data_IF_396551983335
#
_entry.id   IF_396551983335
#
_cell.length_a   1.000
_cell.length_b   1.000
_cell.length_c   1.000
_cell.angle_alpha   90.00
_cell.angle_beta   90.00
_cell.angle_gamma   90.00
#
_symmetry.space_group_name_H-M   'P 1'
#
loop_
_entity.id
_entity.type
_entity.pdbx_description
1 polymer ?
#
# COMPACT_ATOMS: atom_id res chain seq x y z
N UNK A 1 41.30 74.17 28.17
CA UNK A 1 41.48 72.99 27.76
C UNK A 1 39.80 73.23 26.61
N UNK A 2 39.61 73.91 25.67
CA UNK A 2 38.10 73.82 24.71
C UNK A 2 37.44 72.22 24.61
N UNK A 3 36.40 72.12 24.70
CA UNK A 3 35.78 70.87 24.55
C UNK A 3 34.95 70.98 22.89
N UNK A 4 35.17 70.18 22.12
CA UNK A 4 35.15 70.20 21.02
C UNK A 4 33.56 69.36 21.07
N UNK A 5 32.45 69.82 20.17
CA UNK A 5 31.58 69.16 20.11
C UNK A 5 31.44 67.93 19.03
N UNK A 6 30.98 66.74 19.29
CA UNK A 6 31.02 65.35 18.66
C UNK A 6 29.79 66.28 17.63
N UNK A 7 30.18 66.19 16.57
CA UNK A 7 29.36 65.87 15.46
C UNK A 7 28.66 64.40 15.18
N UNK A 8 27.19 63.75 15.05
CA UNK A 8 26.61 63.11 14.76
C UNK A 8 26.77 62.32 13.66
N UNK A 9 26.82 61.19 12.84
CA UNK A 9 27.24 61.20 11.57
C UNK A 9 25.61 61.09 11.32
N UNK A 10 25.28 60.98 9.89
CA UNK A 10 24.11 61.15 8.87
C UNK A 10 23.91 59.99 9.02
N UNK A 11 22.11 59.51 9.01
CA UNK A 11 21.23 58.57 9.10
C UNK A 11 21.36 57.78 7.71
N UNK A 12 21.89 55.87 7.76
CA UNK A 12 21.86 55.27 7.07
C UNK A 12 20.33 55.15 6.22
N UNK A 13 20.69 55.22 4.42
CA UNK A 13 19.25 55.13 3.66
C UNK A 13 18.43 54.24 4.04
N UNK A 14 17.20 54.73 4.31
CA UNK A 14 16.04 53.41 4.47
C UNK A 14 15.61 53.14 3.52
N UNK A 15 15.88 51.24 3.89
CA UNK A 15 15.27 50.29 3.46
C UNK A 15 13.92 50.47 2.87
N UNK A 16 13.32 50.75 1.79
CA UNK A 16 12.29 51.34 1.18
C UNK A 16 11.60 49.71 1.95
N UNK A 17 10.49 50.46 2.66
CA UNK A 17 9.42 49.41 3.21
C UNK A 17 8.70 48.76 1.97
N UNK A 18 8.45 47.61 1.21
CA UNK A 18 7.62 47.33 0.28
C UNK A 18 5.91 47.47 1.08
N UNK A 19 5.40 48.48 -0.27
CA UNK A 19 3.76 48.46 0.18
C UNK A 19 3.14 47.34 -0.40
N UNK A 20 2.65 46.97 1.00
CA UNK A 20 2.13 45.41 1.07
C UNK A 20 0.59 45.30 -0.14
N UNK A 21 -0.24 46.91 0.06
CA UNK A 21 -0.95 46.66 -1.27
C UNK A 21 -0.77 46.71 -2.65
N UNK A 22 0.57 47.31 -3.28
CA UNK A 22 1.48 47.33 -4.31
C UNK A 22 1.96 45.50 -4.47
N UNK A 23 2.06 44.84 -3.39
CA UNK A 23 2.89 43.99 -3.99
C UNK A 23 1.75 42.56 -4.12
N UNK A 24 0.53 42.91 -3.12
CA UNK A 24 -0.61 42.11 -3.72
C UNK A 24 -0.89 42.13 -4.98
N UNK A 25 -1.69 43.62 -5.80
CA UNK A 25 -1.73 43.69 -6.87
C UNK A 25 -0.86 43.12 -7.74
N UNK A 26 0.44 43.46 -7.70
CA UNK A 26 1.41 42.91 -8.66
C UNK A 26 1.37 41.12 -8.72
N UNK A 27 1.44 40.32 -7.38
CA UNK A 27 1.10 39.10 -7.59
C UNK A 27 -0.63 38.35 -7.95
N UNK A 28 -0.90 38.98 -8.01
CA UNK A 28 -2.68 38.72 -8.73
C UNK A 28 -2.45 39.23 -10.18
N UNK A 29 -1.45 40.25 -10.37
CA UNK A 29 -2.07 40.52 -12.29
C UNK A 29 -0.68 39.90 -12.80
N UNK A 30 0.09 39.00 -12.05
CA UNK A 30 1.74 38.38 -12.60
C UNK A 30 0.80 36.64 -13.52
N UNK A 31 0.95 37.05 -14.34
CA UNK A 31 0.30 35.79 -15.09
C UNK A 31 1.71 34.09 -14.97
N UNK A 32 2.47 34.43 -15.09
CA UNK A 32 3.94 33.47 -14.75
C UNK A 32 4.36 32.85 -13.55
N UNK A 33 4.56 31.50 -12.88
CA UNK A 33 4.85 32.03 -11.58
C UNK A 33 6.12 31.95 -10.87
N UNK A 34 6.75 32.90 -12.16
CA UNK A 34 8.12 33.36 -12.24
C UNK A 34 7.99 35.04 -11.89
N UNK A 35 7.26 35.17 -12.12
CA UNK A 35 6.85 36.53 -12.02
C UNK A 35 5.85 36.97 -10.40
N UNK A 36 5.30 35.76 -10.49
CA UNK A 36 4.94 35.61 -9.09
C UNK A 36 5.98 35.91 -8.02
N UNK A 37 6.74 35.06 -8.10
CA UNK A 37 7.64 34.86 -7.31
C UNK A 37 8.91 35.85 -7.19
N UNK A 38 9.26 36.56 -8.46
CA UNK A 38 10.25 37.59 -8.62
C UNK A 38 11.53 37.08 -8.38
N UNK A 39 11.52 36.01 -9.41
CA UNK A 39 12.94 34.99 -9.63
C UNK A 39 12.86 34.82 -10.73
N UNK A 40 14.05 34.52 -11.52
CA UNK A 40 14.18 33.64 -12.80
C UNK A 40 13.90 32.36 -13.44
N UNK A 41 13.15 32.36 -14.38
CA UNK A 41 13.00 31.13 -15.06
C UNK A 41 13.87 29.98 -14.38
N UNK A 42 15.50 30.18 -14.71
CA UNK A 42 16.53 29.74 -14.43
C UNK A 42 16.61 29.30 -12.94
N UNK A 43 16.08 29.83 -12.25
CA UNK A 43 16.36 30.32 -10.29
C UNK A 43 16.59 28.91 -9.94
N UNK A 44 17.64 28.27 -8.86
CA UNK A 44 17.77 27.67 -8.20
C UNK A 44 16.72 26.87 -6.83
N UNK A 45 16.77 26.07 -6.70
CA UNK A 45 15.40 25.90 -5.88
C UNK A 45 15.87 26.98 -4.47
N UNK A 46 17.03 27.16 -3.86
CA UNK A 46 17.01 27.57 -2.59
C UNK A 46 17.12 29.06 -2.93
N UNK A 47 17.08 29.63 -4.36
CA UNK A 47 16.57 31.06 -4.36
C UNK A 47 14.65 31.06 -4.48
N UNK A 48 14.49 30.04 -5.21
CA UNK A 48 12.85 29.69 -5.07
C UNK A 48 12.46 30.07 -3.73
N UNK A 49 12.96 29.12 -2.65
CA UNK A 49 12.32 29.29 -1.21
C UNK A 49 12.41 30.30 -0.52
N UNK A 50 14.15 30.97 -1.18
CA UNK A 50 14.00 32.60 -0.29
C UNK A 50 13.51 33.41 -0.35
N UNK A 51 13.15 33.50 -1.59
CA UNK A 51 11.71 34.18 -2.59
C UNK A 51 10.29 34.16 -1.44
N UNK A 52 10.04 32.87 -2.01
CA UNK A 52 8.48 32.63 -1.65
C UNK A 52 8.56 32.49 0.24
N UNK A 53 9.37 32.66 0.76
CA UNK A 53 9.36 33.01 2.49
C UNK A 53 9.22 34.38 2.63
N UNK A 54 10.35 35.00 1.71
CA UNK A 54 10.06 36.21 1.91
C UNK A 54 8.66 37.00 1.57
N UNK A 55 7.85 36.54 0.65
CA UNK A 55 6.67 36.98 0.42
C UNK A 55 4.87 36.04 1.08
N UNK A 56 5.17 34.83 1.73
CA UNK A 56 4.51 34.75 3.21
C UNK A 56 4.70 35.49 4.26
N UNK A 57 5.74 35.98 4.47
CA UNK A 57 5.95 36.78 5.78
C UNK A 57 5.35 37.78 5.54
N UNK A 58 5.20 38.54 4.05
CA UNK A 58 4.88 39.97 4.23
C UNK A 58 3.34 39.89 3.90
N UNK A 59 2.79 38.52 3.23
CA UNK A 59 1.20 38.32 2.81
C UNK A 59 0.67 37.33 3.98
N UNK A 60 1.36 37.10 5.57
CA UNK A 60 1.01 36.07 6.45
C UNK A 60 -0.50 37.00 7.25
N UNK A 61 -1.67 36.31 7.73
CA UNK A 61 -2.97 36.58 7.91
C UNK A 61 -2.35 37.76 8.47
N UNK A 62 -1.78 37.52 10.04
CA UNK A 62 -1.62 38.05 11.03
C UNK A 62 -1.22 39.55 10.46
N UNK A 63 -0.51 39.84 9.36
CA UNK A 63 -0.09 41.04 9.12
C UNK A 63 -1.15 41.50 7.95
N UNK A 64 -1.97 40.73 7.38
CA UNK A 64 -2.96 41.32 6.90
C UNK A 64 -4.37 41.93 7.86
N UNK A 65 -4.29 41.58 8.82
CA UNK A 65 -5.87 42.01 9.80
C UNK A 65 -5.43 43.41 9.96
N UNK A 66 -4.22 44.19 9.86
CA UNK A 66 -4.71 45.76 9.54
C UNK A 66 -4.79 46.10 8.62
N UNK A 67 -5.40 45.65 7.63
CA UNK A 67 -5.91 46.15 6.37
C UNK A 67 -7.63 45.74 6.39
N UNK A 68 -7.84 46.63 5.39
CA UNK A 68 -9.22 46.50 5.31
C UNK A 68 -9.73 45.21 4.61
N UNK A 69 -11.21 45.07 4.47
CA UNK A 69 -11.37 43.70 4.35
C UNK A 69 -11.38 43.31 2.59
N UNK A 70 -11.54 44.18 1.77
CA UNK A 70 -10.89 43.86 0.59
C UNK A 70 -9.61 43.40 0.08
N UNK A 71 -8.88 44.24 0.40
CA UNK A 71 -7.59 44.31 0.65
C UNK A 71 -6.68 42.74 1.62
N UNK A 72 -7.30 42.65 2.52
CA UNK A 72 -7.64 41.17 3.12
C UNK A 72 -7.57 40.43 2.95
N UNK A 73 -8.63 40.37 1.94
CA UNK A 73 -9.60 38.92 0.88
C UNK A 73 -8.42 38.61 -0.43
N UNK A 74 -8.30 39.95 -1.19
CA UNK A 74 -7.30 39.80 -2.15
C UNK A 74 -5.72 39.23 -1.64
N UNK A 75 -5.44 39.59 -0.36
CA UNK A 75 -4.04 39.65 0.08
C UNK A 75 -3.93 37.94 0.41
N UNK A 76 -5.11 36.85 1.02
CA UNK A 76 -5.22 35.83 1.01
C UNK A 76 -5.11 35.01 -0.72
N UNK A 77 -5.64 35.58 -1.18
CA UNK A 77 -5.71 35.37 -2.82
C UNK A 77 -4.46 34.95 -2.76
N UNK A 78 -3.75 36.73 -2.99
CA UNK A 78 -2.06 36.66 -3.38
C UNK A 78 -1.19 35.18 -2.58
N UNK A 79 -1.28 35.07 -1.13
CA UNK A 79 -1.13 34.15 -0.90
C UNK A 79 -0.96 32.95 -0.99
N UNK A 80 -2.23 32.23 -1.66
CA UNK A 80 -2.32 31.13 -2.37
C UNK A 80 -1.48 31.14 -3.63
N UNK A 81 -1.47 32.31 -4.75
CA UNK A 81 -1.01 32.46 -5.78
C UNK A 81 0.44 31.53 -5.43
N UNK A 82 0.63 33.17 -4.82
CA UNK A 82 2.27 32.30 -4.34
C UNK A 82 2.52 30.93 -3.79
N UNK A 83 1.86 30.28 -3.28
CA UNK A 83 1.89 28.97 -2.65
C UNK A 83 1.98 28.13 -4.18
N UNK A 84 0.97 28.41 -4.81
CA UNK A 84 1.13 27.38 -6.36
C UNK A 84 1.92 28.04 -7.19
N UNK A 85 2.53 28.98 -7.29
CA UNK A 85 3.20 29.67 -8.13
C UNK A 85 5.19 29.02 -7.84
N UNK A 86 5.08 28.45 -6.34
CA UNK A 86 5.96 27.86 -5.79
C UNK A 86 6.38 26.47 -6.38
N UNK A 87 4.72 25.47 -6.20
CA UNK A 87 4.81 24.26 -6.58
C UNK A 87 4.62 24.17 -7.74
N UNK A 88 4.82 24.90 -8.71
CA UNK A 88 4.75 25.25 -9.85
C UNK A 88 5.85 25.13 -10.32
N UNK A 89 6.69 26.00 -9.92
CA UNK A 89 8.19 26.25 -10.38
C UNK A 89 8.76 24.75 -9.81
N UNK A 90 8.72 24.27 -8.92
CA UNK A 90 9.05 22.86 -8.20
C UNK A 90 8.70 21.92 -9.32
N UNK A 91 7.42 21.54 -9.66
CA UNK A 91 6.96 21.08 -10.42
C UNK A 91 7.91 20.73 -12.09
N UNK A 92 7.79 22.11 -12.43
CA UNK A 92 8.68 22.25 -13.75
C UNK A 92 10.10 21.87 -13.79
N UNK A 93 10.73 22.47 -12.67
CA UNK A 93 12.00 21.93 -12.79
C UNK A 93 12.52 20.62 -12.30
N UNK A 94 11.22 19.62 -11.87
CA UNK A 94 11.26 18.71 -11.51
C UNK A 94 11.10 17.65 -13.12
N UNK A 95 10.04 18.31 -13.56
CA UNK A 95 9.88 17.78 -15.11
C UNK A 95 10.60 18.15 -16.25
N UNK A 96 11.79 18.86 -15.98
CA UNK A 96 12.71 19.46 -16.98
C UNK A 96 14.03 18.49 -16.70
N UNK A 97 14.64 17.99 -15.03
CA UNK A 97 15.57 17.19 -14.89
C UNK A 97 15.46 16.00 -14.16
N UNK A 98 13.99 15.53 -14.08
CA UNK A 98 13.88 14.35 -13.41
C UNK A 98 13.91 13.20 -14.06
N UNK A 99 14.69 12.41 -14.40
CA UNK A 99 14.68 10.99 -14.46
C UNK A 99 14.07 9.87 -13.45
N UNK A 100 13.70 9.14 -13.79
CA UNK A 100 12.64 7.87 -13.23
C UNK A 100 14.10 7.56 -12.13
N UNK A 101 13.40 7.55 -10.56
CA UNK A 101 14.23 7.20 -9.47
C UNK A 101 14.74 5.72 -10.24
N UNK A 102 15.75 5.56 -9.20
CA UNK A 102 16.22 4.15 -9.37
C UNK A 102 15.18 2.88 -8.90
N UNK A 103 15.74 1.46 -9.05
CA UNK A 103 14.87 0.34 -8.72
C UNK A 103 15.20 0.71 -7.05
N UNK A 104 13.88 0.29 -5.85
CA UNK A 104 14.64 0.22 -4.79
C UNK A 104 14.88 -0.81 -4.19
N UNK A 105 16.08 -1.62 -3.21
CA UNK A 105 16.71 -2.08 -2.88
C UNK A 105 15.97 -3.02 -1.76
N UNK A 106 16.43 -4.37 -1.76
CA UNK A 106 15.74 -5.15 -0.51
C UNK A 106 16.34 -4.75 1.01
N UNK A 107 15.51 -4.31 1.66
CA UNK A 107 16.03 -4.69 3.22
C UNK A 107 17.19 -5.72 3.59
N UNK A 108 17.82 -5.76 4.53
CA UNK A 108 18.73 -6.45 5.75
C UNK A 108 17.33 -7.77 6.09
N UNK A 109 16.17 -7.82 6.21
CA UNK A 109 15.05 -8.94 6.23
C UNK A 109 14.05 -8.06 5.74
N UNK A 110 14.09 -8.36 4.48
CA UNK A 110 12.81 -7.89 3.30
C UNK A 110 11.76 -8.33 3.67
N UNK A 111 11.67 -9.61 3.94
CA UNK A 111 9.87 -9.67 4.58
C UNK A 111 9.83 -10.34 6.00
N UNK A 112 8.87 -10.29 6.57
CA UNK A 112 8.82 -11.14 8.25
C UNK A 112 7.11 -11.55 8.15
N UNK A 113 6.86 -12.84 8.39
CA UNK A 113 5.36 -13.09 9.29
C UNK A 113 4.93 -12.92 10.77
N UNK A 114 4.44 -11.70 10.57
CA UNK A 114 3.85 -10.82 12.18
C UNK A 114 3.15 -10.98 13.15
N UNK A 115 1.84 -11.87 12.15
CA UNK A 115 0.54 -13.00 12.68
C UNK A 115 0.65 -13.49 11.61
N UNK A 116 0.03 -14.80 12.15
CA UNK A 116 -0.38 -16.07 10.96
C UNK A 116 -2.07 -16.53 11.55
N UNK A 117 -2.39 -15.58 12.68
CA UNK A 117 -3.73 -16.12 12.73
C UNK A 117 -4.69 -15.78 12.03
N UNK A 118 -5.56 -16.93 11.47
CA UNK A 118 -6.66 -16.82 10.68
C UNK A 118 -7.50 -15.46 10.93
N UNK A 119 -7.75 -15.14 9.83
CA UNK A 119 -8.86 -13.55 9.92
C UNK A 119 -7.58 -12.23 10.60
N UNK A 120 -6.71 -12.48 10.91
CA UNK A 120 -5.67 -11.36 11.09
C UNK A 120 -4.26 -11.53 10.75
N UNK A 121 -4.25 -11.77 9.25
CA UNK A 121 -2.64 -12.57 8.71
C UNK A 121 -2.19 -11.08 9.01
N UNK A 122 -1.04 -10.98 9.13
CA UNK A 122 0.16 -9.94 9.02
C UNK A 122 1.83 -10.46 8.07
N UNK A 123 1.84 -9.58 7.39
CA UNK A 123 3.28 -9.29 6.82
C UNK A 123 4.04 -8.77 6.25
N UNK A 124 5.19 -8.25 6.87
CA UNK A 124 5.71 -6.78 6.40
C UNK A 124 6.81 -7.22 6.23
N UNK A 125 7.05 -6.28 4.42
CA UNK A 125 7.81 -5.85 3.75
C UNK A 125 8.53 -5.07 3.77
N UNK A 126 10.40 -4.99 3.70
CA UNK A 126 11.32 -4.05 3.65
C UNK A 126 11.75 -3.59 2.52
N UNK A 127 12.52 -2.24 2.25
CA UNK A 127 13.20 -1.71 1.46
C UNK A 127 14.39 -0.97 2.42
N UNK A 128 15.49 -0.78 1.42
CA UNK A 128 16.63 0.45 2.28
C UNK A 128 16.43 1.83 1.58
N UNK A 129 16.75 2.30 2.50
CA UNK A 129 16.13 4.05 1.72
C UNK A 129 17.82 4.25 1.60
N UNK A 130 17.58 5.18 0.15
CA UNK A 130 19.44 5.81 -0.27
C UNK A 130 19.65 6.37 1.31
N UNK A 131 20.77 6.21 1.41
CA UNK A 131 21.57 7.35 2.52
C UNK A 131 21.45 9.09 1.86
N UNK A 132 21.99 8.81 0.44
CA UNK A 132 21.73 10.18 0.09
C UNK A 132 20.91 9.96 -1.34
N UNK A 133 19.63 11.43 -1.88
CA UNK A 133 18.49 10.90 -3.09
C UNK A 133 19.19 11.83 -3.47
N UNK A 134 19.58 10.74 -5.15
CA UNK A 134 20.00 11.36 -6.48
C UNK A 134 18.94 12.73 -6.58
N UNK A 135 19.22 13.85 -6.82
CA UNK A 135 18.80 15.21 -7.24
C UNK A 135 18.54 15.35 -8.28
N UNK A 136 18.65 13.97 -9.68
CA UNK A 136 18.24 14.03 -10.85
C UNK A 136 17.29 13.44 -10.87
N UNK A 137 17.15 12.39 -9.60
CA UNK A 137 15.73 11.10 -9.34
C UNK A 137 15.23 11.22 -8.30
N UNK A 138 14.98 12.09 -7.98
CA UNK A 138 14.78 12.13 -5.98
C UNK A 138 13.39 11.64 -6.48
N UNK A 139 13.09 10.46 -4.90
CA UNK A 139 11.66 9.75 -4.76
C UNK A 139 11.17 10.61 -3.82
N UNK A 140 9.61 10.79 -4.34
CA UNK A 140 8.88 11.51 -3.61
C UNK A 140 8.11 10.79 -2.76
N UNK A 141 7.74 9.53 -3.49
CA UNK A 141 6.78 8.27 -2.61
C UNK A 141 6.99 6.89 -3.29
N UNK A 142 6.95 5.98 -2.38
CA UNK A 142 6.47 4.52 -2.80
C UNK A 142 5.20 4.03 -2.93
N UNK A 143 5.11 3.03 -4.38
CA UNK A 143 4.05 2.30 -4.52
C UNK A 143 3.80 1.09 -4.21
N UNK A 144 2.79 0.41 -3.64
CA UNK A 144 3.21 -0.89 -3.07
C UNK A 144 2.05 -1.29 -4.12
N UNK A 145 2.11 -2.58 -4.71
CA UNK A 145 0.93 -3.40 -5.65
C UNK A 145 1.16 -4.72 -5.41
N UNK A 146 -0.30 -5.25 -5.31
CA UNK A 146 0.14 -6.77 -5.38
C UNK A 146 -1.28 -7.19 -6.09
N UNK A 147 -1.00 -8.70 -6.71
CA UNK A 147 -2.20 -9.64 -7.15
C UNK A 147 -3.26 -9.37 -7.16
N UNK A 148 -4.42 -8.66 -8.03
CA UNK A 148 -5.90 -8.60 -7.49
C UNK A 148 -6.23 -10.10 -8.09
N UNK A 149 -6.35 -10.87 -8.90
CA UNK A 149 -6.23 -11.97 -9.95
C UNK A 149 -4.98 -12.98 -10.02
N UNK A 150 -5.09 -14.17 -9.76
CA UNK A 150 -4.25 -14.83 -10.56
C UNK A 150 -4.76 -16.42 -11.04
N UNK A 151 -4.44 -16.69 -12.10
CA UNK A 151 -5.11 -17.69 -12.85
C UNK A 151 -4.52 -18.65 -12.45
N UNK A 152 -5.27 -19.90 -12.63
CA UNK A 152 -5.27 -21.97 -12.05
C UNK A 152 -3.71 -21.40 -12.13
N UNK A 153 -3.10 -21.56 -12.95
CA UNK A 153 -1.44 -22.10 -13.25
C UNK A 153 -0.63 -20.75 -12.03
N UNK A 154 -1.07 -19.91 -11.57
CA UNK A 154 -0.50 -19.29 -10.51
C UNK A 154 0.17 -17.56 -11.11
N UNK A 155 -0.50 -17.55 -12.22
CA UNK A 155 0.42 -16.41 -13.41
C UNK A 155 -0.61 -15.50 -12.94
N UNK A 156 -0.01 -14.07 -12.16
CA UNK A 156 -0.96 -12.77 -12.10
C UNK A 156 -0.87 -11.74 -13.45
N UNK A 157 -2.20 -11.36 -13.80
CA UNK A 157 -2.38 -10.51 -14.82
C UNK A 157 -3.26 -9.25 -14.42
N UNK A 158 -3.66 -9.39 -13.17
CA UNK A 158 -4.11 -8.35 -12.29
C UNK A 158 -3.73 -7.10 -11.33
N UNK A 159 -3.04 -6.21 -11.10
CA UNK A 159 -2.40 -5.68 -10.08
C UNK A 159 -2.95 -4.20 -9.43
N UNK A 160 -2.84 -4.73 -8.17
CA UNK A 160 -3.60 -3.21 -7.49
C UNK A 160 -3.16 -2.23 -6.50
N UNK A 161 -3.07 -1.77 -6.45
CA UNK A 161 -2.45 -0.55 -5.46
C UNK A 161 -2.61 -0.73 -4.15
N UNK A 162 -2.04 -0.94 -3.08
CA UNK A 162 -2.49 -1.06 -2.03
C UNK A 162 -2.18 -0.08 -0.86
N UNK A 163 -0.93 0.34 -1.56
CA UNK A 163 -0.70 2.20 -0.52
C UNK A 163 0.30 2.86 -0.99
N UNK A 164 -0.01 4.47 -0.93
CA UNK A 164 1.07 5.45 -1.30
C UNK A 164 1.53 5.27 -0.23
N UNK A 165 3.25 5.61 -0.19
CA UNK A 165 4.20 5.62 1.32
C UNK A 165 4.83 6.86 0.68
N UNK A 166 5.48 8.25 1.82
CA UNK A 166 6.04 8.88 2.04
C UNK A 166 7.29 8.49 1.61
N UNK A 167 8.26 9.06 0.93
CA UNK A 167 9.88 8.85 0.62
C UNK A 167 10.43 8.67 1.90
N UNK A 168 10.43 9.01 3.17
CA UNK A 168 10.93 7.99 4.39
C UNK A 168 10.24 6.96 5.02
N UNK A 169 9.31 6.49 4.20
CA UNK A 169 9.11 5.14 4.53
C UNK A 169 9.64 4.03 4.17
N UNK A 170 9.73 2.80 5.10
CA UNK A 170 10.77 2.08 4.36
C UNK A 170 9.90 0.63 4.48
N UNK A 171 8.96 0.48 4.44
CA UNK A 171 8.06 -0.76 4.91
C UNK A 171 6.81 -0.41 5.04
N UNK A 172 5.97 -1.72 4.57
CA UNK A 172 4.42 -1.77 4.76
C UNK A 172 4.11 -3.13 5.38
N UNK A 173 2.93 -3.32 5.96
CA UNK A 173 2.35 -4.06 6.48
C UNK A 173 1.53 -3.95 5.81
N UNK A 174 0.85 -5.50 4.99
CA UNK A 174 -0.10 -6.36 4.25
C UNK A 174 -0.82 -7.00 5.65
N UNK A 175 -1.92 -6.39 5.64
CA UNK A 175 -3.08 -7.34 6.79
C UNK A 175 -4.60 -7.31 6.05
N UNK A 176 -4.72 -8.96 6.46
CA UNK A 176 -5.84 -9.06 6.16
C UNK A 176 -7.23 -8.41 6.88
N UNK A 177 -7.30 -7.35 7.31
CA UNK A 177 -8.01 -6.78 8.13
C UNK A 177 -9.13 -5.26 7.26
N UNK A 178 -7.68 -4.96 6.33
CA UNK A 178 -8.18 -4.17 5.22
C UNK A 178 -8.37 -4.73 3.57
N UNK A 179 -10.01 -4.11 3.55
CA UNK A 179 -10.49 -4.82 2.22
C UNK A 179 -9.70 -4.78 1.05
N UNK A 180 -8.82 -4.26 0.20
CA UNK A 180 -8.19 -4.21 -1.10
C UNK A 180 -7.06 -5.32 -0.66
N UNK A 181 -6.30 -5.78 0.74
CA UNK A 181 -5.29 -6.13 0.97
C UNK A 181 -5.99 -7.63 1.26
N UNK A 182 -6.89 -7.84 2.28
CA UNK A 182 -7.35 -8.95 1.88
C UNK A 182 -8.16 -9.72 0.58
N UNK A 183 -8.40 -9.05 -0.41
CA UNK A 183 -8.32 -9.42 -1.93
C UNK A 183 -7.40 -10.27 -2.89
N UNK A 184 -6.03 -9.12 -2.07
CA UNK A 184 -4.80 -9.75 -2.51
C UNK A 184 -4.57 -10.56 -1.98
N UNK A 185 -4.60 -11.26 -0.42
CA UNK A 185 -4.38 -12.40 0.16
C UNK A 185 -5.24 -13.53 -0.24
N UNK A 186 -6.28 -13.22 -0.62
CA UNK A 186 -7.64 -14.14 -1.50
C UNK A 186 -7.33 -14.80 -2.76
N UNK A 187 -6.38 -13.15 -3.35
CA UNK A 187 -6.04 -14.11 -4.64
C UNK A 187 -4.78 -15.29 -4.70
N UNK A 188 -4.08 -15.12 -3.81
CA UNK A 188 -2.84 -16.39 -3.49
C UNK A 188 -3.79 -17.82 -2.52
N UNK A 189 -4.81 -17.40 -1.76
CA UNK A 189 -5.65 -17.97 -1.22
C UNK A 189 -6.09 -19.52 -2.04
N UNK A 190 -7.12 -18.28 -3.34
CA UNK A 190 -8.03 -19.37 -4.05
C UNK A 190 -7.20 -20.13 -4.92
N UNK A 191 -5.99 -20.60 -5.42
CA UNK A 191 -5.29 -21.00 -5.71
C UNK A 191 -4.32 -21.62 -5.10
N UNK A 192 -4.18 -21.79 -3.90
CA UNK A 192 -3.45 -22.45 -2.61
C UNK A 192 -1.86 -21.80 -2.85
N UNK A 193 -0.81 -20.25 -3.44
CA UNK A 193 -0.20 -20.47 -4.20
C UNK A 193 0.52 -20.43 -2.70
N UNK A 194 2.07 -21.32 -3.30
CA UNK A 194 3.05 -21.34 -2.70
C UNK A 194 3.81 -19.79 -1.98
N UNK A 195 3.48 -18.73 -2.48
CA UNK A 195 4.50 -17.50 -2.66
C UNK A 195 3.05 -16.54 -2.80
N UNK A 196 2.87 -15.19 -2.27
CA UNK A 196 1.79 -14.02 -2.53
C UNK A 196 3.09 -12.94 -3.24
N UNK A 197 3.24 -13.22 -4.64
CA UNK A 197 3.81 -12.06 -5.22
C UNK A 197 3.37 -10.27 -4.88
N UNK A 198 4.54 -9.27 -4.50
CA UNK A 198 4.22 -7.97 -4.23
C UNK A 198 5.10 -7.19 -4.86
N UNK A 199 5.13 -6.05 -5.39
CA UNK A 199 5.86 -5.61 -5.71
C UNK A 199 6.06 -3.84 -5.41
N UNK A 200 7.05 -3.23 -5.19
CA UNK A 200 7.30 -1.63 -4.90
C UNK A 200 8.50 -0.94 -5.59
N UNK A 201 7.40 0.27 -5.58
CA UNK A 201 7.95 1.02 -6.48
C UNK A 201 8.51 2.36 -6.24
N UNK A 202 10.16 3.08 -6.92
CA UNK A 202 10.12 4.09 -6.04
C UNK A 202 9.28 4.97 -7.36
N UNK A 203 9.05 6.60 -7.06
CA UNK A 203 8.07 7.16 -7.91
C UNK A 203 8.36 8.59 -7.57
N UNK A 204 8.79 9.24 -8.89
CA UNK A 204 7.77 10.66 -8.88
C UNK A 204 7.72 11.52 -10.00
N UNK A 205 8.13 12.60 -10.23
CA UNK A 205 7.07 13.63 -11.17
C UNK A 205 7.13 12.99 -12.72
N UNK A 206 8.26 12.05 -12.49
CA UNK A 206 8.76 11.62 -14.38
C UNK A 206 8.01 10.03 -14.56
N UNK A 207 8.08 9.76 -13.22
CA UNK A 207 6.78 8.31 -13.25
C UNK A 207 8.32 7.11 -12.23
N UNK A 208 7.42 5.78 -12.67
CA UNK A 208 7.42 4.69 -11.46
C UNK A 208 8.97 4.07 -12.11
N UNK A 209 9.52 3.64 -11.00
CA UNK A 209 11.43 2.54 -11.17
C UNK A 209 10.44 1.07 -11.71
N UNK A 210 11.65 0.60 -12.19
CA UNK A 210 11.47 -0.58 -11.73
C UNK A 210 11.40 -1.16 -10.15
N UNK A 211 10.18 -2.70 -10.29
CA UNK A 211 9.54 -2.90 -9.58
C UNK A 211 10.35 -3.43 -8.53
N UNK A 212 10.92 -3.53 -7.23
CA UNK A 212 11.63 -4.25 -6.76
C UNK A 212 10.44 -5.48 -6.16
N UNK A 213 10.87 -6.74 -6.59
CA UNK A 213 9.34 -8.02 -6.59
C UNK A 213 9.88 -8.48 -4.69
N UNK A 214 8.75 -8.46 -4.03
CA UNK A 214 8.75 -9.93 -2.47
C UNK A 214 7.94 -11.16 -3.11
N UNK A 215 8.71 -12.23 -3.10
CA UNK A 215 7.62 -13.73 -3.17
C UNK A 215 7.76 -13.47 -1.24
N UNK A 216 6.73 -13.67 -0.77
CA UNK A 216 6.20 -13.78 0.29
C UNK A 216 6.10 -15.36 0.47
N UNK A 217 6.68 -16.09 1.53
CA UNK A 217 6.32 -17.08 1.77
C UNK A 217 5.15 -18.09 2.23
N UNK A 218 4.19 -18.07 1.75
CA UNK A 218 2.87 -17.71 1.96
C UNK A 218 2.09 -19.23 2.60
N UNK A 219 2.22 -20.27 1.48
CA UNK A 219 1.92 -21.67 1.88
C UNK A 219 2.57 -22.11 2.96
N UNK A 220 3.85 -21.43 3.62
CA UNK A 220 4.61 -22.15 4.60
C UNK A 220 3.97 -21.32 5.88
N UNK A 221 3.77 -20.27 5.69
CA UNK A 221 3.35 -19.40 7.39
C UNK A 221 1.99 -19.32 7.69
N UNK A 222 0.77 -20.12 6.97
CA UNK A 222 -0.58 -20.28 7.04
C UNK A 222 -0.80 -21.86 6.19
N UNK A 223 -0.27 -22.94 7.45
CA UNK A 223 -0.64 -24.06 7.40
C UNK A 223 -1.74 -24.78 7.27
N UNK A 224 -2.65 -23.88 7.73
CA UNK A 224 -3.86 -23.86 7.51
C UNK A 224 -4.80 -23.69 6.22
N UNK A 225 -4.38 -23.03 5.68
CA UNK A 225 -4.23 -23.20 3.75
C UNK A 225 -4.52 -24.29 3.11
N UNK A 226 -3.23 -25.43 4.31
CA UNK A 226 -3.17 -26.87 3.22
C UNK A 226 -4.56 -27.72 4.15
N UNK A 227 -4.74 -28.36 2.99
CA UNK A 227 -5.86 -29.43 3.45
C UNK A 227 -6.19 -30.80 2.39
N UNK A 228 -6.68 -31.48 2.76
CA UNK A 228 -6.87 -32.72 2.21
C UNK A 228 -8.24 -32.37 0.85
N UNK A 229 -7.39 -32.33 -0.20
CA UNK A 229 -8.71 -32.21 -1.33
C UNK A 229 -9.82 -33.34 -1.45
N UNK A 230 -10.49 -32.96 -2.20
CA UNK A 230 -11.63 -33.89 -1.96
C UNK A 230 -11.88 -35.43 -3.12
N UNK A 231 -12.36 -36.58 -2.53
CA UNK A 231 -12.65 -37.12 -3.80
C UNK A 231 -14.06 -37.23 -4.02
N UNK A 232 -14.45 -37.46 -5.07
CA UNK A 232 -16.05 -38.05 -5.50
C UNK A 232 -16.10 -39.65 -5.94
N UNK A 233 -16.94 -39.98 -4.75
CA UNK A 233 -17.20 -41.64 -5.34
C UNK A 233 -17.87 -41.67 -6.62
N UNK A 234 -17.55 -42.64 -7.63
CA UNK A 234 -18.40 -42.92 -9.00
C UNK A 234 -19.46 -44.10 -8.74
N UNK A 235 -19.61 -44.70 -7.52
CA UNK A 235 -21.15 -45.54 -6.75
C UNK A 235 -21.85 -44.54 -6.10
N UNK A 236 -21.48 -43.82 -5.32
CA UNK A 236 -23.19 -43.23 -4.33
C UNK A 236 -22.14 -41.58 -4.67
N UNK A 237 -21.56 -40.93 -4.70
CA UNK A 237 -21.21 -39.70 -5.37
C UNK A 237 -21.35 -38.86 -4.33
N UNK A 238 -20.69 -39.38 -3.13
CA UNK A 238 -20.07 -39.32 -2.15
C UNK A 238 -18.66 -38.44 -1.90
N UNK A 239 -18.48 -37.26 -1.52
CA UNK A 239 -17.26 -36.60 -0.82
C UNK A 239 -16.36 -36.84 0.17
N UNK A 240 -15.43 -37.19 -0.68
CA UNK A 240 -14.93 -38.29 0.54
C UNK A 240 -13.32 -37.39 1.06
N UNK A 241 -12.52 -37.14 1.83
CA UNK A 241 -11.16 -36.94 1.49
C UNK A 241 -10.08 -37.44 1.18
N UNK A 242 -9.21 -36.83 0.60
CA UNK A 242 -8.24 -37.55 -0.20
C UNK A 242 -7.54 -38.41 0.93
N UNK A 243 -6.84 -39.40 0.85
CA UNK A 243 -6.07 -40.51 1.79
C UNK A 243 -5.15 -40.10 1.37
N UNK A 244 -3.74 -40.17 2.64
CA UNK A 244 -2.30 -40.23 2.32
C UNK A 244 -1.97 -41.04 1.32
N UNK A 245 -0.46 -40.25 0.44
CA UNK A 245 0.16 -41.27 -0.02
C UNK A 245 -0.06 -42.30 -1.44
N UNK A 246 -0.52 -43.32 -0.85
CA UNK A 246 -1.02 -44.50 -1.05
C UNK A 246 -2.09 -44.61 -2.73
N UNK A 247 -2.32 -43.43 -3.25
CA UNK A 247 -2.98 -43.78 -4.30
C UNK A 247 -4.55 -43.71 -4.01
N UNK A 248 -5.10 -44.70 -3.03
CA UNK A 248 -6.14 -44.92 -3.25
C UNK A 248 -6.75 -44.85 -1.48
N UNK A 249 -8.09 -44.25 -1.48
CA UNK A 249 -8.90 -43.91 -0.48
C UNK A 249 -10.08 -44.94 -0.55
N UNK A 250 -10.51 -45.41 0.50
CA UNK A 250 -11.80 -45.89 0.51
C UNK A 250 -13.19 -45.30 0.71
N UNK A 251 -14.03 -44.77 -0.01
CA UNK A 251 -15.37 -44.12 -0.04
C UNK A 251 -16.05 -44.50 1.19
N UNK A 252 -16.58 -43.08 1.66
CA UNK A 252 -16.85 -43.24 3.38
C UNK A 252 -18.72 -43.61 2.81
N UNK A 253 -19.27 -43.54 2.16
CA UNK A 253 -20.47 -44.53 1.92
C UNK A 253 -20.78 -45.66 1.70
N UNK A 254 -20.16 -46.15 0.66
CA UNK A 254 -20.36 -47.76 0.28
C UNK A 254 -18.74 -48.53 0.17
N UNK A 255 -17.60 -47.76 0.88
CA UNK A 255 -16.69 -48.72 0.98
C UNK A 255 -15.75 -48.92 -0.11
N UNK A 256 -16.22 -48.34 -1.26
CA UNK A 256 -15.50 -48.70 -2.51
C UNK A 256 -14.00 -47.95 -3.04
N UNK A 257 -12.47 -48.65 -2.84
CA UNK A 257 -11.56 -47.90 -3.45
C UNK A 257 -11.96 -47.09 -4.35
N UNK A 258 -11.34 -45.43 -4.14
CA UNK A 258 -11.24 -44.03 -5.10
C UNK A 258 -10.12 -44.28 -5.46
N UNK A 259 -9.36 -44.20 -6.70
CA UNK A 259 -8.27 -43.27 -7.33
C UNK A 259 -7.90 -42.05 -6.93
N UNK A 260 -7.06 -41.72 -7.00
CA UNK A 260 -6.56 -40.40 -6.97
C UNK A 260 -6.98 -39.39 -8.30
N UNK A 261 -7.30 -40.10 -9.86
CA UNK A 261 -7.61 -39.61 -10.53
C UNK A 261 -9.21 -38.64 -10.15
N UNK A 262 -10.56 -39.32 -9.57
CA UNK A 262 -11.53 -38.87 -8.92
C UNK A 262 -11.26 -38.23 -8.12
N UNK A 263 -10.45 -37.04 -8.28
CA UNK A 263 -9.92 -35.58 -7.20
C UNK A 263 -10.55 -34.72 -7.75
N UNK A 264 -11.36 -34.00 -7.26
CA UNK A 264 -12.43 -32.75 -7.87
C UNK A 264 -12.14 -31.16 -6.73
N UNK A 265 -11.64 -30.26 -7.18
CA UNK A 265 -11.43 -29.12 -6.60
C UNK A 265 -12.90 -28.49 -6.22
N UNK A 266 -13.44 -28.22 -5.08
CA UNK A 266 -14.38 -27.65 -4.60
C UNK A 266 -14.22 -25.76 -4.37
N UNK A 267 -15.25 -25.21 -5.08
CA UNK A 267 -15.46 -24.02 -4.26
C UNK A 267 -15.85 -23.62 -3.87
N UNK A 268 -15.91 -22.66 -3.03
CA UNK A 268 -16.88 -21.81 -2.35
C UNK A 268 -18.16 -21.15 -3.01
N UNK A 269 -19.24 -21.45 -3.27
CA UNK A 269 -20.39 -20.11 -3.76
C UNK A 269 -20.62 -18.59 -3.24
N UNK A 270 -19.93 -18.67 -2.26
CA UNK A 270 -19.91 -17.53 -1.73
C UNK A 270 -18.44 -16.33 -2.35
N UNK A 271 -17.16 -17.04 -2.44
CA UNK A 271 -15.92 -16.29 -1.93
C UNK A 271 -15.06 -16.89 -3.39
N UNK A 272 -15.45 -17.83 -4.06
CA UNK A 272 -14.78 -18.81 -4.99
C UNK A 272 -13.46 -19.28 -4.62
N UNK A 273 -12.63 -19.41 -3.03
CA UNK A 273 -12.02 -19.70 -2.45
C UNK A 273 -12.16 -21.45 -2.61
N UNK A 274 -11.21 -22.31 -2.34
CA UNK A 274 -10.90 -23.89 -2.47
C UNK A 274 -11.45 -24.26 -1.18
N UNK A 275 -12.23 -25.51 -1.40
CA UNK A 275 -12.75 -25.96 0.23
C UNK A 275 -11.85 -26.88 0.25
N UNK A 276 -11.54 -27.32 1.42
CA UNK A 276 -10.54 -28.63 2.07
C UNK A 276 -11.25 -28.81 3.10
N UNK A 277 -10.74 -30.12 3.20
CA UNK A 277 -11.14 -30.78 4.63
C UNK A 277 -10.06 -30.66 5.54
N UNK A 278 -10.53 -29.71 6.67
CA UNK A 278 -9.86 -30.23 8.04
C UNK A 278 -9.99 -30.75 8.91
N UNK A 279 -9.56 -31.32 9.77
CA UNK A 279 -10.39 -32.90 10.42
C UNK A 279 -11.40 -33.63 10.22
N UNK A 280 -12.77 -33.07 10.62
CA UNK A 280 -13.50 -33.55 9.85
C UNK A 280 -14.03 -32.47 9.42
N UNK A 281 -13.99 -31.35 9.03
CA UNK A 281 -14.84 -30.06 8.22
C UNK A 281 -14.29 -30.24 7.11
N UNK A 282 -15.37 -30.16 6.06
CA UNK A 282 -15.36 -29.36 4.55
C UNK A 282 -15.44 -27.57 4.91
N UNK A 283 -14.29 -26.91 4.89
CA UNK A 283 -14.84 -25.67 4.62
C UNK A 283 -13.61 -24.85 3.71
N UNK A 284 -14.38 -23.42 3.41
CA UNK A 284 -13.83 -22.96 2.38
C UNK A 284 -12.31 -22.26 3.38
N UNK A 285 -10.99 -22.31 2.53
CA UNK A 285 -10.00 -21.52 3.19
C UNK A 285 -10.18 -19.93 3.33
N UNK A 286 -10.87 -19.34 2.41
CA UNK A 286 -10.41 -17.78 2.42
C UNK A 286 -11.67 -17.60 3.59
N UNK A 287 -13.08 -17.44 3.25
CA UNK A 287 -14.25 -17.08 4.44
C UNK A 287 -14.21 -17.89 5.57
N UNK A 288 -13.78 -19.30 5.53
CA UNK A 288 -13.73 -20.43 6.46
C UNK A 288 -15.16 -20.84 6.65
N UNK A 289 -16.22 -20.40 5.78
CA UNK A 289 -17.38 -21.05 5.70
C UNK A 289 -17.21 -22.29 5.85
N UNK A 290 -18.38 -23.25 6.49
CA UNK A 290 -17.88 -24.31 6.65
C UNK A 290 -19.19 -25.58 6.01
N UNK A 291 -18.91 -26.28 4.70
CA UNK A 291 -20.28 -26.23 3.29
C UNK A 291 -20.57 -28.21 4.22
N UNK A 292 -19.65 -28.60 4.93
CA UNK A 292 -19.95 -30.10 5.30
C UNK A 292 -19.19 -30.58 6.75
N UNK A 293 -19.86 -31.49 7.40
CA UNK A 293 -19.06 -32.30 8.28
C UNK A 293 -19.37 -33.62 8.30
N UNK A 294 -18.09 -34.20 8.45
CA UNK A 294 -17.85 -35.82 7.95
C UNK A 294 -17.89 -36.70 9.44
N UNK A 295 -19.18 -36.40 9.94
CA UNK A 295 -19.63 -37.40 11.37
C UNK A 295 -19.07 -38.41 11.02
N UNK A 296 -18.29 -39.02 11.82
CA UNK A 296 -17.92 -40.49 11.89
C UNK A 296 -19.20 -41.27 12.06
N UNK A 297 -19.00 -42.29 11.33
CA UNK A 297 -19.74 -43.14 11.37
C UNK A 297 -20.56 -43.68 12.59
N UNK A 298 -21.33 -43.40 13.58
CA UNK A 298 -21.27 -43.65 14.78
C UNK A 298 -21.48 -45.45 14.44
N UNK A 299 -20.60 -46.03 15.60
CA UNK A 299 -20.56 -47.35 15.27
C UNK A 299 -21.39 -48.09 15.57
N UNK A 300 -22.06 -48.58 14.90
CA UNK A 300 -23.31 -49.60 15.08
C UNK A 300 -23.14 -50.94 16.17
N UNK A 301 -23.34 -50.38 17.61
CA UNK A 301 -22.06 -51.91 17.53
C UNK A 301 -22.50 -51.33 19.60
N UNK A 302 -23.16 -50.54 19.91
CA UNK A 302 -23.03 -50.34 21.55
C UNK A 302 -24.96 -50.19 21.69
N UNK A 303 -25.64 -50.86 21.18
CA UNK A 303 -26.67 -51.46 21.47
C UNK A 303 -26.69 -52.70 22.37
N UNK A 304 -25.85 -52.81 23.72
CA UNK A 304 -25.75 -53.34 24.66
C UNK A 304 -27.19 -53.34 25.02
N UNK A 305 -28.19 -54.82 24.40
CA UNK A 305 -29.13 -55.15 25.22
C UNK A 305 -29.03 -54.97 26.60
N UNK A 306 -29.78 -54.25 27.31
CA UNK A 306 -29.83 -54.19 28.77
C UNK A 306 -31.11 -55.26 28.94
N UNK A 307 -31.48 -56.62 28.54
CA UNK A 307 -32.41 -57.41 28.59
C UNK A 307 -31.98 -57.70 30.73
N UNK A 308 -32.68 -56.68 30.95
CA UNK A 308 -32.74 -56.71 32.61
C UNK A 308 -34.15 -57.90 32.74
N UNK A 309 -33.64 -59.35 32.98
CA UNK A 309 -34.71 -60.21 33.38
C UNK A 309 -35.40 -60.23 34.63
N UNK A 310 -36.82 -60.60 35.05
CA UNK A 310 -37.65 -60.11 35.87
C UNK A 310 -36.44 -60.86 37.62
#
# INVERSE_FOLDING_TARGET
ARARPCSSPPAAAGTKRRDVTSEIKRILAAVSAEDKLQVSASAAEEEILQAWKKLVLLLHPDKLQRLDDETRKEGAEALHEVHAAKDEMRRRTQEACAQVPAQPRPGSAPFRCLDATPGARKYEISWTLPDVQDPSAPVEKYEVWGPRHCSELGETYDWVLLATLPQLQSQFIIVEEAPTQQDVMWAADRVLRQTLSLTVHAVNGKGSSEGLGFELPWAAAFPWLRGMGSLVCNQCFRLTPRGGRNSWTSCAGCGVGLSAELAVVVRCTGCGGEVLWQRNALSCTCCRRTLAVNMPQRRRGDARYHSGGW
#
